data_IF_247881224329
#
_entry.id   IF_247881224329
#
_cell.length_a   1.000
_cell.length_b   1.000
_cell.length_c   1.000
_cell.angle_alpha   90.00
_cell.angle_beta   90.00
_cell.angle_gamma   90.00
#
_symmetry.space_group_name_H-M   'P 1'
#
loop_
_entity.id
_entity.type
_entity.pdbx_description
1 polymer ?
#
# COMPACT_ATOMS: atom_id res chain seq x y z
N UNK A 1 35.12 43.67 -10.72
CA UNK A 1 34.30 43.09 -9.51
C UNK A 1 33.61 42.22 -10.08
N UNK A 2 33.02 41.65 -11.29
CA UNK A 2 31.99 41.17 -11.64
C UNK A 2 31.28 39.76 -11.45
N UNK A 3 32.96 39.14 -11.61
CA UNK A 3 32.63 37.40 -11.41
C UNK A 3 32.05 36.80 -10.15
N UNK A 4 32.22 37.73 -8.85
CA UNK A 4 31.84 37.66 -7.59
C UNK A 4 30.19 37.10 -7.57
N UNK A 5 29.57 38.46 -8.25
CA UNK A 5 27.92 38.63 -8.14
C UNK A 5 27.10 37.36 -9.69
N UNK A 6 28.52 36.97 -10.26
CA UNK A 6 27.39 36.24 -11.14
C UNK A 6 28.20 34.85 -10.87
N UNK A 7 28.69 34.04 -9.88
CA UNK A 7 29.33 32.98 -9.23
C UNK A 7 28.24 32.39 -8.53
N UNK A 8 27.80 33.81 -7.43
CA UNK A 8 26.63 33.69 -6.39
C UNK A 8 25.39 33.57 -6.91
N UNK A 9 25.19 34.00 -8.10
CA UNK A 9 24.08 33.78 -8.78
C UNK A 9 23.79 32.56 -9.52
N UNK A 10 24.63 32.00 -10.04
CA UNK A 10 25.47 30.41 -10.54
C UNK A 10 24.72 29.67 -9.56
N UNK A 11 25.60 29.77 -8.09
CA UNK A 11 25.70 28.99 -7.28
C UNK A 11 23.83 28.88 -6.56
N UNK A 12 23.52 30.04 -6.29
CA UNK A 12 22.20 30.40 -5.85
C UNK A 12 21.02 29.23 -6.91
N UNK A 13 21.24 29.63 -8.64
CA UNK A 13 20.82 28.59 -9.13
C UNK A 13 20.85 27.03 -9.45
N UNK A 14 21.98 26.55 -8.97
CA UNK A 14 22.12 25.24 -8.95
C UNK A 14 22.07 25.08 -7.23
N UNK A 15 21.74 25.89 -6.55
CA UNK A 15 20.91 25.36 -4.71
C UNK A 15 19.67 25.25 -5.32
N UNK A 16 18.71 26.46 -5.68
CA UNK A 16 17.73 25.99 -6.07
C UNK A 16 17.17 25.09 -7.12
N UNK A 17 17.91 24.59 -7.97
CA UNK A 17 17.57 23.44 -8.78
C UNK A 17 17.91 22.37 -8.00
N UNK A 18 19.16 22.34 -6.86
CA UNK A 18 19.05 21.26 -5.81
C UNK A 18 17.97 21.25 -5.20
N UNK A 19 17.41 22.31 -4.90
CA UNK A 19 16.46 22.23 -3.58
C UNK A 19 15.23 21.84 -4.18
N UNK A 20 14.94 22.61 -5.45
CA UNK A 20 13.58 22.47 -6.24
C UNK A 20 13.56 20.71 -6.87
N UNK A 21 15.08 19.80 -6.89
CA UNK A 21 14.97 18.78 -6.87
C UNK A 21 15.38 18.05 -6.00
N UNK A 22 15.37 18.51 -4.59
CA UNK A 22 15.09 17.80 -3.69
C UNK A 22 13.86 18.24 -2.45
N UNK A 23 12.99 17.55 -3.15
CA UNK A 23 11.27 17.61 -2.95
C UNK A 23 11.81 16.85 -1.44
N UNK A 24 12.55 16.53 -0.58
CA UNK A 24 12.81 15.84 1.06
C UNK A 24 11.89 16.23 1.77
N UNK A 25 11.34 17.28 1.65
CA UNK A 25 11.21 18.45 3.19
C UNK A 25 8.92 18.22 2.79
N UNK A 26 8.89 18.64 1.43
CA UNK A 26 6.89 18.22 0.89
C UNK A 26 6.96 16.50 1.47
N UNK A 27 7.77 16.02 0.41
CA UNK A 27 7.29 14.54 0.30
C UNK A 27 7.97 13.63 1.48
N UNK A 28 8.39 14.52 2.11
CA UNK A 28 8.32 13.47 4.00
C UNK A 28 7.33 13.54 4.63
N UNK A 29 6.78 15.01 4.62
CA UNK A 29 6.05 15.85 5.53
C UNK A 29 4.18 14.69 4.20
N UNK A 30 4.32 14.36 3.09
CA UNK A 30 3.54 13.98 2.56
C UNK A 30 2.89 12.55 2.78
N UNK A 31 4.14 11.66 2.90
CA UNK A 31 4.69 10.44 3.20
C UNK A 31 4.14 10.32 4.71
N UNK A 32 4.12 10.76 5.29
CA UNK A 32 3.79 10.98 6.82
C UNK A 32 2.47 11.81 6.59
N UNK A 33 2.06 12.49 5.90
CA UNK A 33 0.24 12.04 5.86
C UNK A 33 -0.28 11.12 5.16
N UNK A 34 0.50 10.67 4.01
CA UNK A 34 -0.28 9.13 3.49
C UNK A 34 -0.04 8.25 4.72
N UNK A 35 0.67 7.86 5.52
CA UNK A 35 1.03 7.00 6.54
C UNK A 35 -0.17 7.00 7.45
N UNK A 36 0.12 8.53 7.92
CA UNK A 36 -0.87 8.89 9.26
C UNK A 36 -2.52 8.94 8.80
N UNK A 37 -2.73 8.81 7.28
CA UNK A 37 -3.89 8.47 6.77
C UNK A 37 -4.43 6.63 7.25
N UNK A 38 -3.37 5.76 6.81
CA UNK A 38 -3.86 5.11 6.74
C UNK A 38 -3.72 3.45 7.99
N UNK A 39 -2.73 4.38 8.95
CA UNK A 39 -1.97 3.94 9.93
C UNK A 39 -2.19 4.58 11.21
N UNK A 40 -2.87 6.01 10.80
CA UNK A 40 -3.26 6.98 12.25
C UNK A 40 -1.99 7.78 13.04
N UNK A 41 -1.68 7.52 13.82
CA UNK A 41 -0.80 8.52 14.46
C UNK A 41 0.60 7.94 14.76
N UNK A 42 0.89 6.86 13.83
CA UNK A 42 2.29 6.23 14.07
C UNK A 42 3.14 7.20 13.26
N UNK A 43 4.57 7.42 13.87
CA UNK A 43 5.76 7.94 13.34
C UNK A 43 6.29 6.63 12.83
N UNK A 44 6.42 6.93 11.51
CA UNK A 44 7.38 6.04 10.64
C UNK A 44 9.10 6.26 10.27
N UNK A 45 9.90 5.73 10.41
CA UNK A 45 11.50 6.40 10.49
C UNK A 45 11.42 6.07 8.43
N UNK A 46 11.94 6.72 7.74
CA UNK A 46 12.40 6.58 6.57
C UNK A 46 13.90 6.07 6.65
N UNK A 47 14.11 4.75 6.39
CA UNK A 47 15.31 4.21 6.31
C UNK A 47 16.03 4.81 4.79
N UNK A 48 15.14 4.19 3.92
CA UNK A 48 15.93 4.37 2.09
C UNK A 48 14.92 4.95 1.61
N UNK A 49 15.35 5.89 0.43
CA UNK A 49 13.98 6.17 -1.00
C UNK A 49 14.84 6.18 -2.03
N UNK A 50 14.00 5.75 -2.67
CA UNK A 50 14.49 6.09 -4.62
C UNK A 50 13.73 6.61 -5.48
N UNK A 51 13.96 7.53 -6.12
CA UNK A 51 13.18 7.79 -6.97
C UNK A 51 13.25 7.00 -8.93
N UNK A 52 12.66 5.76 -9.61
CA UNK A 52 12.80 5.79 -10.85
C UNK A 52 11.69 6.59 -11.51
N UNK A 53 12.40 6.85 -12.63
CA UNK A 53 11.62 7.47 -13.96
C UNK A 53 11.31 6.96 -14.84
N UNK A 54 10.27 6.48 -15.79
CA UNK A 54 10.31 5.70 -16.66
C UNK A 54 9.41 6.88 -17.97
N UNK A 55 9.70 6.27 -19.07
CA UNK A 55 9.24 6.65 -20.52
C UNK A 55 7.78 6.02 -20.69
N UNK A 56 6.53 5.99 -20.32
CA UNK A 56 5.49 5.32 -20.53
C UNK A 56 5.14 5.75 -22.30
N UNK A 57 4.66 6.84 -22.44
CA UNK A 57 4.33 7.17 -24.25
C UNK A 57 5.34 8.30 -24.01
N UNK A 58 5.02 9.25 -25.84
CA UNK A 58 5.66 10.44 -26.16
C UNK A 58 6.10 11.74 -25.25
N UNK A 59 4.90 11.92 -24.18
CA UNK A 59 3.91 12.67 -23.64
C UNK A 59 3.84 12.43 -22.15
N UNK A 60 4.42 11.27 -21.35
CA UNK A 60 3.90 10.59 -20.38
C UNK A 60 5.08 9.65 -19.81
N UNK A 61 5.81 10.21 -18.73
CA UNK A 61 6.35 9.53 -17.61
C UNK A 61 6.29 9.69 -16.57
N UNK A 62 6.36 8.35 -15.70
CA UNK A 62 5.43 7.93 -14.26
C UNK A 62 7.00 7.99 -13.71
N UNK A 63 6.90 8.71 -12.20
CA UNK A 63 8.12 8.24 -11.33
C UNK A 63 7.63 7.48 -10.43
N UNK A 64 8.36 6.75 -10.01
CA UNK A 64 8.22 5.76 -9.55
C UNK A 64 9.03 6.17 -7.76
N UNK A 65 8.32 6.54 -6.87
CA UNK A 65 8.91 7.02 -5.91
C UNK A 65 9.17 5.51 -4.53
N UNK A 66 9.98 4.59 -4.33
CA UNK A 66 10.01 3.96 -3.52
C UNK A 66 10.88 3.94 -1.92
N UNK A 67 10.16 3.55 -1.26
CA UNK A 67 10.77 3.94 0.56
C UNK A 67 11.17 2.87 1.28
N UNK A 68 11.80 2.65 1.93
CA UNK A 68 12.06 1.73 3.17
C UNK A 68 11.61 2.41 4.37
N UNK A 69 10.57 1.84 4.83
CA UNK A 69 10.38 2.74 6.42
C UNK A 69 10.58 1.68 7.54
N UNK A 70 10.41 2.21 8.49
CA UNK A 70 10.22 1.47 9.71
C UNK A 70 9.47 1.79 10.96
N UNK A 71 9.09 1.52 11.90
CA UNK A 71 8.16 1.46 12.92
C UNK A 71 9.38 1.03 14.10
N UNK A 72 9.96 0.59 13.98
CA UNK A 72 11.31 0.35 15.01
C UNK A 72 11.17 -1.38 15.04
N UNK A 73 10.22 -1.91 14.91
CA UNK A 73 10.35 -3.25 14.95
C UNK A 73 10.51 -4.26 13.78
N UNK A 74 10.00 -3.48 12.53
CA UNK A 74 9.32 -3.95 11.12
C UNK A 74 10.13 -2.81 10.25
N UNK A 75 10.56 -3.75 9.21
CA UNK A 75 11.26 -3.06 8.05
C UNK A 75 10.22 -3.40 6.70
N UNK A 76 9.64 -1.75 6.17
CA UNK A 76 8.85 -2.66 5.17
C UNK A 76 8.77 -1.06 3.74
N UNK A 77 8.39 -1.65 2.72
CA UNK A 77 8.34 -1.04 1.63
C UNK A 77 7.42 -0.27 1.17
N UNK A 78 7.47 1.06 0.39
CA UNK A 78 6.02 1.92 0.12
C UNK A 78 6.67 2.07 -1.09
N UNK A 79 5.66 2.09 -2.41
CA UNK A 79 5.78 2.51 -3.67
C UNK A 79 4.35 3.40 -4.11
N UNK A 80 5.42 4.40 -4.22
CA UNK A 80 4.05 5.43 -5.14
C UNK A 80 4.61 5.94 -6.23
N UNK A 81 3.95 5.37 -7.37
CA UNK A 81 3.56 5.91 -9.07
C UNK A 81 2.91 7.66 -8.61
N UNK A 82 3.75 8.06 -9.45
CA UNK A 82 2.96 9.78 -9.98
C UNK A 82 3.47 9.88 -11.16
N UNK A 83 2.73 10.72 -11.93
CA UNK A 83 3.06 10.85 -13.22
C UNK A 83 2.89 11.79 -13.93
N UNK A 84 3.59 12.43 -14.88
CA UNK A 84 4.07 13.82 -15.00
C UNK A 84 4.31 13.77 -17.21
N UNK A 85 3.46 14.94 -17.93
CA UNK A 85 3.94 15.11 -19.12
C UNK A 85 5.26 15.46 -19.24
N UNK A 86 5.91 16.06 -18.19
CA UNK A 86 7.20 16.30 -18.34
C UNK A 86 8.28 15.28 -17.68
N UNK A 87 9.78 14.93 -18.32
CA UNK A 87 10.74 14.46 -17.47
C UNK A 87 11.10 15.30 -16.35
N UNK A 88 10.89 16.35 -16.26
CA UNK A 88 11.33 16.99 -14.84
C UNK A 88 10.02 17.57 -14.43
N UNK A 89 8.74 17.18 -14.60
CA UNK A 89 7.68 17.53 -13.87
C UNK A 89 7.48 16.68 -12.73
N UNK A 90 6.44 17.02 -12.24
CA UNK A 90 6.94 16.05 -10.87
C UNK A 90 4.97 17.37 -9.97
N UNK A 91 3.85 17.24 -11.31
CA UNK A 91 2.32 17.79 -10.42
C UNK A 91 2.10 16.84 -10.34
N UNK A 92 1.44 16.54 -8.86
CA UNK A 92 0.30 16.21 -8.70
C UNK A 92 -0.90 15.99 -9.41
N UNK A 93 -1.88 14.95 -9.96
CA UNK A 93 -2.54 14.54 -10.71
C UNK A 93 -3.96 14.33 -9.68
N UNK A 94 -5.25 14.55 -9.60
CA UNK A 94 -6.41 14.10 -8.55
C UNK A 94 -6.32 12.40 -8.63
N UNK A 95 -6.00 11.69 -9.64
CA UNK A 95 -5.55 10.30 -9.71
C UNK A 95 -4.29 9.78 -9.53
N UNK A 96 -3.44 10.39 -8.48
CA UNK A 96 -2.38 10.07 -8.17
C UNK A 96 -2.50 9.72 -6.76
N UNK A 97 -3.29 10.21 -6.13
CA UNK A 97 -3.77 9.91 -4.72
C UNK A 97 -3.89 8.24 -4.15
N UNK A 98 -4.58 7.34 -5.37
CA UNK A 98 -4.84 6.29 -5.25
C UNK A 98 -3.89 5.22 -5.51
N UNK A 99 -2.46 6.07 -6.21
CA UNK A 99 -1.46 5.07 -6.66
C UNK A 99 -0.23 4.47 -5.50
N UNK A 100 -0.62 4.14 -3.87
CA UNK A 100 0.27 4.27 -2.59
C UNK A 100 0.17 2.85 -2.77
N UNK A 101 1.06 2.02 -2.52
CA UNK A 101 0.96 0.54 -2.10
C UNK A 101 1.82 0.30 -0.55
N UNK A 102 1.75 -0.38 -0.07
CA UNK A 102 2.42 -0.76 1.02
C UNK A 102 2.89 -2.09 1.30
N UNK A 103 3.58 -2.66 1.93
CA UNK A 103 3.98 -4.27 2.41
C UNK A 103 3.86 -3.97 4.07
N UNK A 104 3.57 -3.06 4.65
CA UNK A 104 3.59 -2.69 5.97
C UNK A 104 2.68 -4.15 6.62
N UNK A 105 1.13 -4.36 6.17
CA UNK A 105 0.62 -4.88 7.08
C UNK A 105 0.58 -6.64 6.96
N UNK A 106 1.52 -6.84 5.29
CA UNK A 106 1.82 -8.08 5.16
C UNK A 106 3.40 -8.79 6.04
N UNK A 107 3.77 -7.39 6.34
CA UNK A 107 5.43 -7.81 7.12
C UNK A 107 4.87 -7.32 9.16
N UNK A 108 3.76 -7.57 9.26
CA UNK A 108 3.06 -7.29 10.90
C UNK A 108 2.26 -8.54 10.67
N UNK A 109 2.07 -9.37 10.16
CA UNK A 109 1.25 -10.69 9.76
C UNK A 109 2.16 -11.82 9.89
N UNK A 110 3.11 -11.48 8.93
CA UNK A 110 4.64 -12.52 8.74
C UNK A 110 4.99 -12.02 10.65
N UNK A 111 5.30 -11.05 11.05
CA UNK A 111 6.28 -10.97 12.77
C UNK A 111 4.82 -12.01 12.95
N UNK A 112 3.71 -11.97 13.08
CA UNK A 112 2.69 -12.70 14.29
C UNK A 112 3.05 -13.67 14.35
N UNK A 113 3.62 -14.30 13.13
CA UNK A 113 4.15 -15.91 13.14
C UNK A 113 2.84 -16.45 12.32
N UNK A 114 1.97 -15.55 11.46
CA UNK A 114 0.90 -16.44 10.53
C UNK A 114 2.00 -16.23 9.27
N UNK A 115 1.58 -17.41 8.62
CA UNK A 115 2.47 -18.02 7.17
C UNK A 115 1.11 -17.97 6.15
N UNK A 116 1.29 -17.16 5.43
CA UNK A 116 0.60 -16.72 4.29
C UNK A 116 0.95 -16.62 3.11
N UNK A 117 2.40 -16.97 3.15
CA UNK A 117 3.33 -17.48 1.81
C UNK A 117 2.86 -17.95 0.87
N UNK A 118 2.31 -19.07 1.42
CA UNK A 118 1.68 -19.90 0.21
C UNK A 118 0.52 -19.03 -1.10
N UNK A 119 -0.41 -18.27 -0.06
CA UNK A 119 -1.50 -17.71 -0.50
C UNK A 119 -0.61 -16.27 -1.55
N UNK A 120 0.17 -15.33 -1.42
CA UNK A 120 0.75 -14.25 -1.32
C UNK A 120 1.40 -14.34 -2.47
N UNK A 121 1.03 -13.27 -3.37
CA UNK A 121 1.43 -12.50 -4.69
C UNK A 121 2.66 -11.72 -4.16
N UNK A 122 3.81 -11.46 -4.85
CA UNK A 122 5.16 -11.39 -4.31
C UNK A 122 4.87 -9.03 -4.40
N UNK A 123 5.07 -8.68 -3.48
CA UNK A 123 4.90 -7.36 -3.53
C UNK A 123 4.48 -6.32 -4.92
N UNK A 124 6.29 -6.76 -5.32
CA UNK A 124 6.11 -6.35 -6.74
C UNK A 124 5.63 -6.34 -7.60
N UNK A 125 5.09 -7.80 -8.16
CA UNK A 125 4.21 -8.33 -9.16
C UNK A 125 2.74 -7.10 -8.64
N UNK A 126 2.52 -7.81 -7.25
CA UNK A 126 1.00 -6.90 -7.20
C UNK A 126 0.89 -5.41 -7.36
N UNK A 127 2.03 -4.79 -6.97
CA UNK A 127 1.90 -3.02 -7.62
C UNK A 127 1.79 -3.34 -9.00
N UNK A 128 3.11 -3.54 -9.53
CA UNK A 128 2.94 -3.73 -11.19
C UNK A 128 1.45 -4.23 -11.95
N UNK A 129 1.44 -5.34 -11.59
CA UNK A 129 -0.15 -5.38 -12.23
C UNK A 129 -1.64 -5.73 -11.43
N UNK A 130 -1.70 -4.49 -11.20
CA UNK A 130 -2.40 -4.22 -10.16
C UNK A 130 -3.41 -5.29 -9.33
N UNK A 131 -2.26 -6.67 -8.88
CA UNK A 131 -3.23 -7.65 -8.44
C UNK A 131 -3.29 -7.67 -6.53
N UNK A 132 -4.48 -8.36 -6.17
CA UNK A 132 -4.51 -8.62 -4.75
C UNK A 132 -3.25 -9.27 -4.25
N UNK A 133 -3.11 -9.08 -3.07
CA UNK A 133 -2.28 -8.94 -2.34
C UNK A 133 -1.45 -10.47 -1.89
N UNK A 134 -3.30 -11.27 -1.45
CA UNK A 134 -3.48 -12.55 -1.64
C UNK A 134 -4.64 -13.29 -2.76
N UNK A 135 -4.64 -14.36 -2.95
CA UNK A 135 -5.50 -15.53 -3.37
C UNK A 135 -5.61 -16.49 -2.92
N UNK A 136 -6.98 -16.94 -2.25
CA UNK A 136 -6.98 -17.63 -1.85
C UNK A 136 -7.79 -18.57 -2.96
N UNK A 137 -7.66 -20.48 -2.56
CA UNK A 137 -8.35 -20.91 -3.44
C UNK A 137 -9.38 -22.15 -1.89
N UNK A 138 -10.70 -22.13 -1.95
CA UNK A 138 -11.35 -22.54 -0.70
C UNK A 138 -12.11 -23.83 -2.01
N UNK A 139 -11.85 -25.05 -0.90
CA UNK A 139 -12.52 -26.17 -1.05
C UNK A 139 -13.30 -26.38 0.50
N UNK A 140 -13.98 -27.36 0.22
CA UNK A 140 -14.36 -28.47 1.41
C UNK A 140 -13.64 -28.68 2.43
N UNK A 141 -12.44 -29.18 2.16
CA UNK A 141 -11.12 -29.52 2.66
C UNK A 141 -10.53 -28.14 3.48
N UNK A 142 -10.52 -27.31 3.08
CA UNK A 142 -9.28 -26.07 3.47
C UNK A 142 -9.73 -25.35 4.08
N UNK A 143 -11.45 -25.30 3.87
CA UNK A 143 -12.50 -23.77 4.53
C UNK A 143 -11.89 -23.33 5.57
N UNK A 144 -11.90 -24.16 6.65
CA UNK A 144 -11.91 -23.38 8.43
C UNK A 144 -10.55 -23.00 8.18
N UNK A 145 -9.55 -23.61 7.74
CA UNK A 145 -8.07 -23.03 7.40
C UNK A 145 -8.52 -21.45 6.96
N UNK A 146 -9.08 -21.15 5.75
CA UNK A 146 -9.05 -20.20 5.00
C UNK A 146 -9.93 -19.33 6.07
N UNK A 147 -10.98 -19.75 6.43
CA UNK A 147 -11.82 -18.85 7.39
C UNK A 147 -10.69 -17.97 8.51
N UNK A 148 -9.88 -18.96 9.30
CA UNK A 148 -8.71 -18.06 10.02
C UNK A 148 -7.76 -17.29 9.91
N UNK A 149 -7.49 -17.74 8.06
CA UNK A 149 -6.25 -17.11 7.91
C UNK A 149 -7.08 -14.95 7.41
N UNK A 150 -7.85 -15.34 6.75
CA UNK A 150 -9.28 -14.60 6.35
C UNK A 150 -9.39 -13.67 7.31
N UNK A 151 -9.76 -14.11 8.76
CA UNK A 151 -9.96 -13.58 10.09
C UNK A 151 -8.27 -12.74 10.93
N UNK A 152 -8.01 -13.43 10.75
CA UNK A 152 -6.37 -13.24 10.99
C UNK A 152 -5.87 -11.76 10.17
N UNK A 153 -5.95 -11.93 8.92
CA UNK A 153 -5.60 -10.87 7.74
C UNK A 153 -6.72 -9.28 8.51
N UNK A 154 -8.24 -9.92 8.65
CA UNK A 154 -8.98 -8.48 9.05
C UNK A 154 -8.95 -8.17 9.84
N UNK A 155 -8.36 -8.97 11.10
CA UNK A 155 -7.85 -8.36 12.47
C UNK A 155 -7.22 -7.63 12.30
N UNK A 156 -6.11 -7.56 11.54
CA UNK A 156 -5.38 -6.33 11.48
C UNK A 156 -6.35 -5.10 10.35
N UNK A 157 -7.18 -4.87 9.76
CA UNK A 157 -8.23 -4.19 9.30
C UNK A 157 -9.25 -3.77 9.80
N UNK A 158 -9.92 -4.05 11.02
CA UNK A 158 -11.05 -3.84 11.56
C UNK A 158 -10.61 -2.52 12.31
N UNK A 159 -9.14 -1.67 12.97
CA UNK A 159 -9.27 -0.33 13.12
C UNK A 159 -9.43 0.87 12.51
N UNK A 160 -10.31 1.36 12.61
CA UNK A 160 -11.10 2.68 11.64
C UNK A 160 -11.18 2.11 10.41
N UNK A 161 -11.85 1.02 10.09
CA UNK A 161 -13.05 0.49 8.66
C UNK A 161 -11.96 1.02 7.46
N UNK A 162 -10.51 0.84 7.47
CA UNK A 162 -10.00 0.42 6.16
C UNK A 162 -8.73 -0.71 6.19
N UNK A 163 -9.25 -1.11 5.28
CA UNK A 163 -8.24 -2.60 5.26
C UNK A 163 -7.34 -1.61 3.64
N UNK A 164 -6.22 -2.16 4.50
CA UNK A 164 -5.08 -2.08 3.51
C UNK A 164 -4.63 -2.81 2.77
N UNK A 165 -5.39 -4.26 3.08
CA UNK A 165 -5.13 -5.56 2.10
C UNK A 165 -6.06 -6.21 1.12
N UNK A 166 -5.92 -6.53 0.09
CA UNK A 166 -6.16 -7.53 -1.34
C UNK A 166 -6.27 -8.15 -0.90
N UNK A 167 -7.28 -8.60 -1.17
CA UNK A 167 -7.42 -10.42 -0.88
C UNK A 167 -8.83 -11.09 -1.84
N UNK A 168 -8.50 -12.23 -2.83
CA UNK A 168 -9.39 -12.63 -2.96
C UNK A 168 -9.68 -14.42 -3.02
N UNK A 169 -11.19 -14.77 -3.21
CA UNK A 169 -11.59 -15.84 -3.17
C UNK A 169 -12.60 -16.96 -4.44
N UNK A 170 -11.26 -17.93 -4.53
CA UNK A 170 -11.78 -18.62 -5.59
C UNK A 170 -12.43 -19.38 -4.75
N UNK A 171 -13.11 -20.44 -5.69
CA UNK A 171 -13.41 -21.93 -5.98
C UNK A 171 -12.69 -22.79 -6.60
N UNK A 172 -12.39 -24.23 -6.33
CA UNK A 172 -11.72 -25.14 -7.50
C UNK A 172 -12.49 -24.96 -8.84
N UNK A 173 -12.73 -24.31 -9.32
CA UNK A 173 -12.79 -24.46 -10.50
C UNK A 173 -12.67 -22.76 -11.33
N UNK A 174 -11.79 -22.22 -10.38
CA UNK A 174 -11.40 -20.16 -10.52
C UNK A 174 -12.46 -19.54 -10.32
N UNK A 175 -13.58 -20.20 -10.02
CA UNK A 175 -14.88 -19.28 -10.22
C UNK A 175 -15.07 -17.88 -8.41
N UNK A 176 -14.52 -16.68 -8.80
CA UNK A 176 -14.73 -15.81 -7.60
C UNK A 176 -15.66 -15.97 -6.73
N UNK A 177 -15.48 -16.41 -5.57
CA UNK A 177 -16.71 -16.26 -4.85
C UNK A 177 -17.01 -14.76 -3.71
N UNK A 178 -15.45 -14.35 -3.51
CA UNK A 178 -15.96 -12.71 -2.91
C UNK A 178 -14.45 -12.81 -2.75
N UNK A 179 -14.29 -11.27 -2.16
CA UNK A 179 -12.89 -10.72 -1.59
C UNK A 179 -12.95 -10.18 -0.97
N UNK A 180 -11.58 -9.53 -0.41
CA UNK A 180 -11.48 -8.24 0.72
C UNK A 180 -12.41 -6.73 0.88
N UNK A 181 -12.70 -6.64 -0.07
CA UNK A 181 -13.85 -5.34 -0.73
C UNK A 181 -15.24 -5.59 -0.02
N UNK A 182 -15.53 -6.80 -0.68
CA UNK A 182 -17.06 -7.52 -0.29
C UNK A 182 -17.43 -7.57 1.13
N UNK A 183 -16.25 -8.53 2.06
CA UNK A 183 -16.38 -8.92 3.16
C UNK A 183 -16.19 -7.54 4.22
N UNK A 184 -15.53 -6.54 3.84
CA UNK A 184 -15.42 -5.12 4.63
C UNK A 184 -16.87 -4.98 4.22
N UNK A 185 -17.45 -4.13 3.26
CA UNK A 185 -18.59 -3.99 3.21
C UNK A 185 -19.56 -4.83 3.95
N UNK A 186 -19.86 -6.17 4.14
CA UNK A 186 -20.31 -6.81 4.48
C UNK A 186 -20.34 -6.61 5.88
N UNK A 187 -19.09 -6.55 6.43
CA UNK A 187 -19.17 -6.17 7.99
C UNK A 187 -19.82 -4.47 8.86
N UNK A 188 -19.46 -4.26 7.66
CA UNK A 188 -20.28 -2.24 7.66
C UNK A 188 -21.94 -2.73 6.93
N UNK A 189 -22.63 -3.85 6.62
CA UNK A 189 -23.95 -3.65 6.78
C UNK A 189 -24.17 -4.94 7.43
N UNK A 190 -23.55 -5.19 8.74
CA UNK A 190 -24.32 -6.27 9.23
C UNK A 190 -24.79 -5.02 10.73
N UNK A 191 -26.23 -6.11 10.97
CA UNK A 191 -26.83 -5.96 11.88
C UNK A 191 -26.75 -5.55 13.15
N UNK A 192 -25.50 -6.40 13.72
CA UNK A 192 -24.44 -6.23 14.94
C UNK A 192 -23.41 -5.98 14.39
N UNK A 193 -23.06 -5.24 15.31
CA UNK A 193 -21.32 -4.44 15.29
C UNK A 193 -20.51 -6.03 15.15
N UNK A 194 -19.65 -5.98 14.05
CA UNK A 194 -18.59 -6.76 14.03
C UNK A 194 -17.31 -6.12 14.56
N UNK A 195 -16.62 -6.76 15.68
CA UNK A 195 -15.57 -7.30 16.51
C UNK A 195 -14.83 -8.04 16.44
N UNK A 196 -13.58 -7.98 16.94
CA UNK A 196 -12.78 -9.18 17.64
C UNK A 196 -13.04 -10.26 18.41
N UNK A 197 -14.44 -10.25 18.78
CA UNK A 197 -14.76 -11.03 19.13
C UNK A 197 -15.61 -12.30 18.39
N UNK A 198 -16.37 -11.37 17.35
CA UNK A 198 -17.37 -12.33 16.69
C UNK A 198 -16.80 -12.06 15.26
N UNK A 199 -15.98 -11.74 14.88
CA UNK A 199 -15.21 -11.63 13.92
C UNK A 199 -15.31 -13.06 12.66
N UNK A 200 -14.44 -13.76 14.02
CA UNK A 200 -14.30 -15.10 13.10
C UNK A 200 -15.82 -16.03 12.17
N UNK A 201 -16.91 -15.64 13.10
CA UNK A 201 -18.09 -16.33 13.24
C UNK A 201 -18.58 -15.78 12.23
N UNK A 202 -18.50 -14.19 11.96
CA UNK A 202 -18.94 -13.78 10.81
C UNK A 202 -18.45 -13.81 9.75
N UNK A 203 -16.92 -14.01 9.24
CA UNK A 203 -16.55 -14.59 8.28
C UNK A 203 -16.63 -15.75 7.95
N UNK A 204 -16.84 -16.73 8.84
CA UNK A 204 -17.58 -17.91 8.63
C UNK A 204 -19.15 -18.53 7.94
N UNK A 205 -19.70 -17.60 8.67
CA UNK A 205 -21.13 -17.18 7.55
C UNK A 205 -21.34 -16.59 6.92
N UNK A 206 -20.63 -15.40 5.92
CA UNK A 206 -20.20 -15.24 5.23
C UNK A 206 -19.53 -16.21 3.97
N UNK A 207 -18.97 -16.95 4.04
CA UNK A 207 -18.14 -17.66 3.36
C UNK A 207 -18.76 -19.40 2.90
N UNK A 208 -20.19 -19.22 4.17
CA UNK A 208 -21.01 -20.96 4.29
C UNK A 208 -22.34 -20.29 3.24
N UNK A 209 -22.16 -18.96 2.92
CA UNK A 209 -23.44 -18.23 1.68
C UNK A 209 -22.75 -19.14 -0.24
N UNK A 210 -21.10 -19.67 -0.12
CA UNK A 210 -20.68 -20.22 -1.62
C UNK A 210 -20.37 -21.84 -1.42
#
# INVERSE_FOLDING_TARGET
>A
MILVPIFAFVLFLCCRYYFYSTWNVNYKKYLDLELKHYYGDYEFKVIDKKINVFKEKANLYRFEYVATLSDGNIEFQMIKNMYDSKKLGGHWHDGDYWGFRDDYMRKKIAAAGIDLSQYEIEFMDAVINDSPDYVFTMTPDNKEDIVKLITDIMRFGIKDYQLDLWFKIYDSNGKQLTDSYDLFKACERADEEVNESNLEDFIRNELDKF
#
